data_IF_532290446531
#
_entry.id   IF_532290446531
#
_cell.length_a   1.000
_cell.length_b   1.000
_cell.length_c   1.000
_cell.angle_alpha   90.00
_cell.angle_beta   90.00
_cell.angle_gamma   90.00
#
_symmetry.space_group_name_H-M   'P 1'
#
loop_
_entity.id
_entity.type
_entity.pdbx_description
1 polymer ?
#
# COMPACT_ATOMS: atom_id res chain seq x y z
N UNK A 1 26.19 8.05 7.12
CA UNK A 1 25.09 8.46 6.50
C UNK A 1 24.17 7.28 6.81
N UNK A 2 23.99 6.34 7.09
CA UNK A 2 22.86 5.17 7.61
C UNK A 2 21.89 5.75 8.91
N UNK A 3 21.62 6.88 9.53
CA UNK A 3 21.15 7.27 10.74
C UNK A 3 19.67 7.66 9.76
N UNK A 4 20.00 8.86 9.14
CA UNK A 4 18.65 9.24 8.70
C UNK A 4 17.26 8.46 8.28
N UNK A 5 18.13 7.51 7.40
CA UNK A 5 16.61 6.16 7.06
C UNK A 5 16.12 5.72 7.71
N UNK A 6 16.77 4.97 9.22
CA UNK A 6 15.91 4.44 10.16
C UNK A 6 15.16 5.10 11.37
N UNK A 7 15.57 6.60 11.31
CA UNK A 7 15.08 7.91 11.83
C UNK A 7 13.63 8.44 10.91
N UNK A 8 13.64 7.94 9.71
CA UNK A 8 12.15 8.12 9.18
C UNK A 8 11.20 7.29 8.82
N UNK A 9 12.25 5.24 8.99
CA UNK A 9 10.83 4.52 9.58
C UNK A 9 10.62 4.14 10.84
N UNK A 10 11.44 5.09 11.41
CA UNK A 10 11.16 5.54 12.67
C UNK A 10 9.61 5.92 13.42
N UNK A 11 9.76 7.11 12.55
CA UNK A 11 8.43 8.22 12.82
C UNK A 11 7.32 7.49 11.86
N UNK A 12 7.59 6.88 11.00
CA UNK A 12 6.61 6.65 10.17
C UNK A 12 5.96 5.25 10.80
N UNK A 13 6.41 4.20 11.32
CA UNK A 13 5.58 3.19 12.45
C UNK A 13 5.37 3.54 14.20
N UNK A 14 6.28 4.56 14.55
CA UNK A 14 5.57 5.10 15.76
C UNK A 14 4.43 6.13 15.48
N UNK A 15 4.70 7.13 14.55
CA UNK A 15 3.52 7.79 14.06
C UNK A 15 2.32 6.87 13.82
N UNK A 16 1.93 5.74 12.76
CA UNK A 16 0.84 5.53 12.87
C UNK A 16 0.49 4.92 13.71
N UNK A 17 1.75 4.31 14.99
CA UNK A 17 1.28 3.30 16.19
C UNK A 17 0.75 4.69 17.51
N UNK A 18 0.86 6.03 17.08
CA UNK A 18 0.44 6.94 17.62
C UNK A 18 -0.94 7.32 17.46
N UNK A 19 -1.14 7.92 15.46
CA UNK A 19 -2.91 7.99 15.51
C UNK A 19 -3.36 6.97 15.61
N UNK A 20 -2.88 5.46 15.60
CA UNK A 20 -3.62 3.93 16.12
C UNK A 20 -4.53 4.73 17.67
N UNK A 21 -3.40 4.92 18.60
CA UNK A 21 -3.83 5.08 19.55
C UNK A 21 -4.89 6.19 19.73
N UNK A 22 -4.42 7.66 19.38
CA UNK A 22 -5.66 8.83 19.24
C UNK A 22 -6.84 8.06 18.86
N UNK A 23 -6.84 7.98 17.37
CA UNK A 23 -8.19 6.82 17.23
C UNK A 23 -8.98 5.90 18.23
N UNK A 24 -8.06 4.79 18.64
CA UNK A 24 -8.64 3.87 19.57
C UNK A 24 -9.22 4.51 21.38
N UNK A 25 -8.48 5.07 21.70
CA UNK A 25 -8.54 5.85 22.81
C UNK A 25 -10.03 7.10 22.77
N UNK A 26 -10.30 7.08 20.98
CA UNK A 26 -11.58 7.87 21.13
C UNK A 26 -12.89 6.83 20.08
N UNK A 27 -12.50 5.64 20.23
CA UNK A 27 -14.03 5.38 19.70
C UNK A 27 -15.16 5.86 19.98
N UNK A 28 -15.58 6.49 18.95
CA UNK A 28 -17.07 7.19 19.25
C UNK A 28 -16.74 8.44 18.77
N UNK A 29 -15.88 9.43 18.70
CA UNK A 29 -15.45 10.65 18.01
C UNK A 29 -14.24 10.78 17.26
N UNK A 30 -14.15 11.36 16.00
CA UNK A 30 -15.38 10.74 15.05
C UNK A 30 -15.42 9.46 14.51
N UNK A 31 -15.13 8.61 14.31
CA UNK A 31 -15.17 7.22 14.48
C UNK A 31 -15.59 5.96 15.42
N UNK A 32 -16.81 5.13 14.56
CA UNK A 32 -16.88 4.49 15.63
C UNK A 32 -15.97 2.96 16.08
N UNK A 33 -16.07 2.34 17.00
CA UNK A 33 -15.35 1.61 16.97
C UNK A 33 -14.41 0.62 16.19
N UNK A 34 -15.06 -0.06 15.23
CA UNK A 34 -14.98 -0.74 14.36
C UNK A 34 -14.16 -0.09 13.24
N UNK A 35 -15.14 1.33 12.73
CA UNK A 35 -14.17 2.06 11.93
C UNK A 35 -12.74 2.34 11.98
N UNK A 36 -12.72 2.92 13.48
CA UNK A 36 -11.09 2.95 13.86
C UNK A 36 -10.52 1.87 13.61
N UNK A 37 -10.94 0.69 14.54
CA UNK A 37 -10.05 -0.57 13.95
C UNK A 37 -9.61 -0.81 12.74
N UNK A 38 -10.14 -0.57 11.52
CA UNK A 38 -9.97 -0.72 10.35
C UNK A 38 -8.89 0.56 9.76
N UNK A 39 -9.05 1.67 9.93
CA UNK A 39 -8.11 2.37 10.05
C UNK A 39 -6.74 2.36 10.45
N UNK A 40 -6.72 2.26 12.09
CA UNK A 40 -5.76 1.57 12.74
C UNK A 40 -4.80 0.51 12.35
N UNK A 41 -5.39 -0.64 11.59
CA UNK A 41 -4.92 -1.89 11.35
C UNK A 41 -4.00 -1.26 9.83
N UNK A 42 -4.84 -0.38 9.24
CA UNK A 42 -4.41 0.17 7.58
C UNK A 42 -3.10 1.05 8.17
N UNK A 43 -3.08 1.94 8.64
CA UNK A 43 -1.78 2.83 9.30
C UNK A 43 -0.84 1.61 9.52
N UNK A 44 -1.06 1.59 10.38
CA UNK A 44 0.09 0.02 10.79
C UNK A 44 0.44 -0.88 9.71
N UNK A 45 -0.26 -1.61 8.97
CA UNK A 45 0.15 -2.58 7.78
C UNK A 45 1.24 -1.40 6.79
N UNK A 46 0.56 -0.27 6.33
CA UNK A 46 1.29 1.02 5.38
C UNK A 46 2.55 1.07 6.03
N UNK A 47 2.49 1.48 7.52
CA UNK A 47 3.80 2.01 7.82
C UNK A 47 4.77 0.92 7.85
N UNK A 48 4.39 -0.12 8.52
CA UNK A 48 5.75 -1.44 8.12
C UNK A 48 6.24 -1.61 7.13
N UNK A 49 5.17 -1.87 6.10
CA UNK A 49 5.34 -2.20 4.79
C UNK A 49 6.27 -0.91 3.78
N UNK A 50 6.42 0.15 4.22
CA UNK A 50 6.54 1.71 3.95
C UNK A 50 7.94 1.50 4.88
N UNK A 51 8.40 1.26 5.79
CA UNK A 51 9.88 1.27 6.28
C UNK A 51 10.30 0.13 6.21
N UNK A 52 9.87 -1.09 5.64
CA UNK A 52 10.52 -2.08 5.02
C UNK A 52 10.69 -1.94 4.63
N UNK A 53 10.33 -1.60 3.18
CA UNK A 53 10.80 -1.34 2.10
C UNK A 53 11.21 -0.17 1.40
N UNK A 54 11.91 0.58 2.76
CA UNK A 54 12.76 2.05 2.59
C UNK A 54 14.03 1.33 3.31
N UNK A 55 14.02 0.23 4.09
CA UNK A 55 15.15 -0.19 4.69
C UNK A 55 15.93 -1.31 4.05
N UNK A 56 14.59 -2.33 3.67
CA UNK A 56 15.75 -3.33 3.05
C UNK A 56 15.51 -3.80 1.37
N UNK A 57 14.29 -3.01 0.62
CA UNK A 57 14.96 -3.10 -1.29
C UNK A 57 15.01 -1.81 -1.11
N UNK A 58 15.24 -1.17 -0.53
CA UNK A 58 15.85 0.81 -0.61
C UNK A 58 14.82 1.05 -1.86
N UNK A 59 13.77 0.59 -2.43
CA UNK A 59 12.79 0.68 -3.50
C UNK A 59 12.08 2.26 -3.59
N UNK A 60 12.11 2.69 -4.91
CA UNK A 60 11.73 4.23 -4.79
C UNK A 60 9.89 3.91 -4.39
N UNK A 61 9.57 2.84 -5.17
CA UNK A 61 8.14 2.65 -4.33
C UNK A 61 7.65 3.28 -2.70
N UNK A 62 8.58 2.34 -2.16
CA UNK A 62 8.36 3.19 -0.71
C UNK A 62 8.74 4.09 -0.01
N UNK A 63 9.34 5.28 -0.93
CA UNK A 63 8.95 6.49 -0.63
C UNK A 63 7.61 7.21 -1.31
N UNK A 64 7.25 6.62 -2.00
CA UNK A 64 6.02 7.28 -2.55
C UNK A 64 4.78 6.54 -1.79
N UNK A 65 4.85 5.25 -0.76
CA UNK A 65 3.68 5.10 -0.38
C UNK A 65 3.78 5.87 0.69
N UNK A 66 5.19 5.86 1.56
CA UNK A 66 5.15 6.55 2.84
C UNK A 66 4.73 8.00 2.47
N UNK A 67 4.85 8.89 1.66
CA UNK A 67 4.22 10.50 1.54
C UNK A 67 2.62 9.77 1.12
N UNK A 68 2.32 8.92 0.65
CA UNK A 68 1.24 8.77 0.76
C UNK A 68 0.04 8.74 1.85
N UNK A 69 0.71 7.40 2.74
CA UNK A 69 0.99 7.41 4.31
C UNK A 69 0.71 8.65 5.04
N UNK A 70 1.39 9.45 4.91
CA UNK A 70 2.28 11.19 6.08
C UNK A 70 1.43 11.67 5.01
N UNK A 71 0.56 11.86 3.83
CA UNK A 71 -1.09 12.63 3.44
C UNK A 71 -1.88 12.16 3.99
N UNK A 72 -1.81 10.64 4.21
CA UNK A 72 -2.99 10.27 4.93
C UNK A 72 -2.93 10.63 6.09
N UNK A 73 -1.92 10.58 6.92
CA UNK A 73 -1.95 11.10 8.83
C UNK A 73 -1.88 12.69 8.75
N UNK A 74 -1.67 13.26 8.03
CA UNK A 74 -2.07 14.74 7.83
C UNK A 74 -3.67 15.24 7.58
N UNK A 75 -4.01 14.39 6.74
CA UNK A 75 -5.79 14.67 6.61
C UNK A 75 -6.76 13.90 7.44
N UNK A 76 -5.73 12.84 8.02
CA UNK A 76 -6.73 12.19 9.30
C UNK A 76 -6.49 13.57 10.52
N UNK A 77 -5.24 14.37 11.28
CA UNK A 77 -5.45 15.69 11.56
C UNK A 77 -6.12 16.14 11.70
N UNK A 78 -6.90 16.46 10.35
CA UNK A 78 -8.18 17.71 9.88
C UNK A 78 -9.11 17.13 10.85
N UNK A 79 -9.64 15.59 10.62
CA UNK A 79 -10.51 14.90 10.89
C UNK A 79 -11.00 14.73 12.74
N UNK A 80 -9.53 14.51 13.32
CA UNK A 80 -9.61 13.84 14.42
C UNK A 80 -8.83 15.13 15.58
N UNK A 81 -9.33 15.93 16.77
CA UNK A 81 -8.96 16.89 18.20
C UNK A 81 -7.74 16.24 18.20
N UNK A 82 -7.05 17.58 18.08
CA UNK A 82 -5.79 17.57 18.12
C UNK A 82 -5.07 17.62 20.01
N UNK A 83 -5.08 16.27 21.08
CA UNK A 83 -4.66 16.38 21.87
C UNK A 83 -4.24 15.30 22.34
N UNK A 84 -3.92 14.47 23.73
CA UNK A 84 -3.06 14.02 23.74
C UNK A 84 -2.58 12.98 22.90
N UNK A 85 -2.33 11.57 22.83
CA UNK A 85 -1.70 11.24 21.51
C UNK A 85 -1.52 11.75 20.23
N UNK A 86 -2.51 12.98 19.40
CA UNK A 86 -2.60 12.92 18.51
C UNK A 86 -1.35 13.98 18.11
N UNK A 87 -1.33 14.69 19.32
CA UNK A 87 0.26 16.06 19.29
C UNK A 87 1.64 15.63 18.74
N UNK A 88 1.97 14.33 19.59
CA UNK A 88 3.15 13.52 19.50
C UNK A 88 3.03 12.77 17.97
N UNK A 89 2.00 12.36 17.62
CA UNK A 89 1.35 11.53 16.13
C UNK A 89 2.11 13.09 15.02
N UNK A 90 1.18 14.17 15.22
CA UNK A 90 1.06 14.71 14.47
C UNK A 90 3.24 15.25 13.88
N UNK A 91 3.76 15.57 15.38
CA UNK A 91 5.27 16.11 15.07
C UNK A 91 5.98 14.79 14.50
N UNK A 92 5.65 13.66 14.62
CA UNK A 92 6.09 12.67 14.07
C UNK A 92 5.83 12.20 12.45
N UNK A 93 4.84 12.54 12.27
CA UNK A 93 4.34 12.77 10.88
C UNK A 93 5.10 14.41 10.09
N UNK A 94 5.24 15.11 10.36
CA UNK A 94 5.50 16.55 10.43
C UNK A 94 6.98 16.19 9.91
N UNK A 95 8.16 15.48 11.26
CA UNK A 95 9.37 14.51 10.92
C UNK A 95 9.43 13.92 9.74
N UNK A 96 8.68 13.09 9.47
CA UNK A 96 8.09 12.19 8.52
C UNK A 96 8.27 12.63 6.96
N UNK A 97 7.67 13.85 7.04
CA UNK A 97 7.47 14.67 5.56
C UNK A 97 8.39 15.40 5.22
N UNK A 98 9.21 15.83 6.19
CA UNK A 98 10.82 16.30 6.34
C UNK A 98 11.72 15.65 5.50
N UNK A 99 11.54 14.33 6.60
CA UNK A 99 12.36 13.11 6.52
C UNK A 99 12.28 13.06 4.69
N UNK A 100 11.19 12.69 4.30
CA UNK A 100 10.87 12.27 2.62
C UNK A 100 10.99 12.58 1.48
N UNK A 101 11.08 14.37 1.77
CA UNK A 101 11.04 14.95 1.13
C UNK A 101 12.96 15.38 0.84
N UNK A 102 13.27 15.23 1.96
CA UNK A 102 14.60 15.44 1.63
C UNK A 102 15.85 14.61 0.73
N UNK A 103 16.59 15.78 0.05
CA UNK A 103 17.35 15.02 -1.45
C UNK A 103 18.37 13.98 -0.74
N UNK A 104 18.88 13.72 0.42
CA UNK A 104 19.19 12.79 1.11
C UNK A 104 19.19 11.25 0.91
N UNK A 105 17.81 11.19 0.82
CA UNK A 105 17.58 9.45 0.53
C UNK A 105 17.43 9.54 -0.98
N UNK A 106 17.59 10.40 -1.90
CA UNK A 106 17.73 9.92 -3.32
C UNK A 106 19.63 9.31 -3.91
N UNK A 107 20.47 9.64 -2.74
CA UNK A 107 21.55 8.76 -2.49
C UNK A 107 21.32 7.17 -1.98
N UNK A 108 20.18 7.07 -0.86
CA UNK A 108 19.84 6.25 -0.35
C UNK A 108 19.17 4.93 -1.02
N UNK A 109 18.12 5.64 -1.82
CA UNK A 109 17.24 4.68 -2.89
C UNK A 109 18.25 4.28 -4.32
N UNK A 110 17.59 2.61 -4.12
CA UNK A 110 18.41 2.50 -5.23
C UNK A 110 17.63 3.02 -7.01
N UNK A 111 18.08 3.78 -7.57
CA UNK A 111 18.09 4.37 -8.47
C UNK A 111 17.36 3.17 -9.62
N UNK A 112 17.85 2.19 -9.98
CA UNK A 112 17.34 1.43 -11.00
C UNK A 112 16.92 0.74 -10.49
N UNK A 113 14.66 0.24 -10.62
CA UNK A 113 14.12 -1.47 -10.24
C UNK A 113 15.26 -2.23 -10.18
N UNK A 114 14.68 -3.48 -9.20
CA UNK A 114 15.54 -4.42 -9.43
C UNK A 114 15.03 -5.10 -11.01
N UNK A 115 16.24 -5.52 -11.65
CA UNK A 115 16.17 -6.12 -12.74
C UNK A 115 15.07 -7.29 -12.68
N UNK A 116 14.80 -7.82 -11.83
CA UNK A 116 13.63 -9.03 -12.18
C UNK A 116 12.36 -8.61 -11.04
N UNK A 117 12.40 -7.36 -10.30
CA UNK A 117 11.25 -6.72 -9.43
C UNK A 117 9.96 -6.47 -10.99
N UNK A 118 8.38 -6.81 -9.79
CA UNK A 118 7.48 -6.10 -10.19
C UNK A 118 7.70 -5.02 -10.52
N UNK A 119 7.10 -4.08 -11.58
CA UNK A 119 6.53 -2.86 -11.95
C UNK A 119 5.80 -1.88 -11.19
N UNK A 120 6.05 -0.36 -10.95
CA UNK A 120 4.94 0.26 -9.77
C UNK A 120 3.67 0.19 -10.27
N UNK A 121 2.96 -0.59 -11.10
CA UNK A 121 1.34 -0.45 -11.58
C UNK A 121 1.27 -2.19 -10.73
N UNK A 122 1.77 -3.20 -10.82
CA UNK A 122 1.64 -4.39 -10.04
C UNK A 122 1.75 -4.08 -8.79
N UNK A 123 2.63 -3.24 -7.98
CA UNK A 123 2.77 -3.16 -6.69
C UNK A 123 1.85 -1.94 -6.22
N UNK A 124 1.33 -1.13 -7.05
CA UNK A 124 0.16 -0.80 -6.58
C UNK A 124 -0.93 -1.33 -6.78
N UNK A 125 -1.35 -2.38 -7.19
CA UNK A 125 -2.50 -3.02 -7.02
C UNK A 125 -2.38 -3.50 -6.04
N UNK A 126 -1.11 -4.84 -5.33
CA UNK A 126 -1.05 -5.33 -4.22
C UNK A 126 -1.59 -4.64 -2.71
N UNK A 127 -0.80 -3.05 -2.91
CA UNK A 127 -1.20 -2.06 -2.23
C UNK A 127 -2.12 -1.96 -2.21
N UNK A 128 -2.94 -1.23 -2.89
CA UNK A 128 -3.98 -0.69 -3.00
C UNK A 128 -5.26 -1.46 -2.89
N UNK A 129 -5.25 -2.70 -3.17
CA UNK A 129 -6.29 -4.17 -2.40
C UNK A 129 -6.17 -3.53 -1.00
N UNK A 130 -4.94 -3.65 -0.58
CA UNK A 130 -4.46 -3.81 1.16
C UNK A 130 -5.14 -2.54 1.36
N UNK A 131 -5.32 -1.63 0.88
CA UNK A 131 -6.09 0.02 1.06
C UNK A 131 -7.43 -0.36 1.43
N UNK A 132 -8.31 -1.07 0.97
CA UNK A 132 -9.62 -1.25 1.01
C UNK A 132 -9.84 -1.35 2.43
N UNK A 133 -8.48 -1.53 3.35
CA UNK A 133 -9.41 -1.74 4.71
C UNK A 133 -9.26 -0.46 5.40
N UNK A 134 -8.24 0.43 5.37
CA UNK A 134 -8.19 1.41 6.05
C UNK A 134 -9.84 2.51 4.97
N UNK A 135 -9.49 2.30 3.70
CA UNK A 135 -10.74 3.37 2.76
C UNK A 135 -12.17 2.90 3.31
N UNK A 136 -12.46 1.44 3.92
CA UNK A 136 -13.78 1.24 4.68
C UNK A 136 -13.92 2.07 5.73
N UNK A 137 -12.66 1.79 6.72
CA UNK A 137 -12.99 2.91 7.83
C UNK A 137 -13.28 4.10 7.70
N UNK A 138 -12.65 4.96 6.73
CA UNK A 138 -12.44 6.42 6.52
C UNK A 138 -13.86 6.32 6.04
N UNK A 139 -15.10 5.52 5.04
CA UNK A 139 -15.92 5.67 4.13
C UNK A 139 -17.11 5.37 5.38
N UNK A 140 -16.69 4.83 6.54
CA UNK A 140 -17.79 4.72 7.30
C UNK A 140 -17.72 5.09 8.60
N UNK A 141 -17.41 6.07 9.16
CA UNK A 141 -17.13 6.62 10.35
C UNK A 141 -18.37 6.25 11.55
N UNK A 142 -19.10 6.32 11.21
CA UNK A 142 -20.24 6.50 12.00
C UNK A 142 -20.29 4.70 12.46
N UNK A 143 -19.68 3.88 11.51
CA UNK A 143 -20.35 2.21 11.85
C UNK A 143 -19.73 1.67 10.62
N UNK A 144 -19.67 0.47 10.68
CA UNK A 144 -19.13 -0.18 9.61
C UNK A 144 -19.49 -1.39 9.36
N UNK A 145 -20.53 -1.56 8.57
CA UNK A 145 -21.33 -2.78 7.84
C UNK A 145 -21.16 -3.70 7.49
N UNK A 146 -21.57 -4.87 7.49
CA UNK A 146 -21.26 -6.50 7.12
C UNK A 146 -20.55 -5.92 5.17
N UNK A 147 -21.48 -5.02 4.68
CA UNK A 147 -21.02 -4.87 3.23
C UNK A 147 -19.60 -4.51 2.97
N UNK A 148 -19.37 -3.36 4.18
CA UNK A 148 -18.53 -2.44 3.59
C UNK A 148 -17.61 -3.45 4.29
N UNK A 149 -17.26 -4.11 5.22
CA UNK A 149 -16.51 -5.44 6.15
C UNK A 149 -16.05 -6.18 4.93
N UNK A 150 -17.08 -6.79 4.16
CA UNK A 150 -16.79 -7.75 3.12
C UNK A 150 -15.90 -7.14 2.27
N UNK A 151 -16.05 -5.74 1.44
CA UNK A 151 -15.04 -5.13 1.07
C UNK A 151 -13.66 -5.22 1.12
N UNK A 152 -13.33 -4.91 3.01
CA UNK A 152 -11.70 -4.99 3.13
C UNK A 152 -11.49 -6.32 3.60
N UNK A 153 -12.10 -6.68 3.70
CA UNK A 153 -11.77 -8.31 4.28
C UNK A 153 -11.17 -9.19 2.19
N UNK A 154 -12.03 -8.61 1.17
CA UNK A 154 -12.27 -9.02 -0.33
C UNK A 154 -10.35 -8.30 -0.53
N UNK A 155 -10.32 -7.45 -0.29
CA UNK A 155 -8.97 -6.32 -0.04
C UNK A 155 -8.21 -7.08 0.10
N UNK A 156 -7.72 -7.92 1.32
CA UNK A 156 -6.68 -8.43 2.04
C UNK A 156 -6.66 -9.36 1.55
N UNK A 157 -7.94 -10.36 0.85
CA UNK A 157 -7.81 -11.59 0.37
C UNK A 157 -6.90 -11.39 -1.18
N UNK A 158 -7.36 -10.49 -1.80
CA UNK A 158 -6.76 -10.37 -2.81
C UNK A 158 -5.40 -9.74 -2.81
N UNK A 159 -5.01 -8.75 -2.08
CA UNK A 159 -3.42 -8.25 -2.23
C UNK A 159 -2.50 -9.42 -1.64
N UNK A 160 -2.88 -10.65 -0.82
CA UNK A 160 -2.77 -12.00 -0.33
C UNK A 160 -2.31 -13.07 -1.36
N UNK A 161 -3.41 -12.82 -2.05
CA UNK A 161 -3.73 -13.88 -3.34
C UNK A 161 -2.43 -13.41 -4.03
N UNK A 162 -2.82 -12.39 -4.44
CA UNK A 162 -1.57 -11.82 -5.71
C UNK A 162 -0.27 -11.52 -5.13
N UNK A 163 0.11 -11.27 -3.74
CA UNK A 163 1.46 -11.63 -3.43
C UNK A 163 1.88 -12.93 -3.49
N UNK A 164 1.15 -14.13 -3.88
CA UNK A 164 1.45 -15.09 -4.08
C UNK A 164 1.44 -15.73 -5.51
N UNK A 165 1.43 -14.35 -6.35
CA UNK A 165 1.59 -14.60 -7.96
C UNK A 165 -0.12 -15.86 -8.44
N UNK A 166 -1.07 -15.57 -7.57
CA UNK A 166 -2.40 -16.55 -7.72
C UNK A 166 -3.07 -15.73 -8.59
N UNK A 167 -3.30 -16.58 -9.69
CA UNK A 167 -4.44 -15.79 -11.22
C UNK A 167 -6.36 -15.95 -10.70
N UNK A 168 -6.26 -16.45 -9.79
CA UNK A 168 -7.81 -16.10 -9.33
C UNK A 168 -7.85 -14.72 -8.44
N UNK A 169 -6.75 -14.06 -7.74
CA UNK A 169 -6.68 -12.74 -6.97
C UNK A 169 -6.67 -11.94 -7.99
N UNK A 170 -6.13 -11.78 -9.52
CA UNK A 170 -6.22 -10.74 -10.59
C UNK A 170 -7.80 -10.71 -11.27
N UNK A 171 -8.38 -12.10 -11.14
CA UNK A 171 -9.78 -12.31 -11.80
C UNK A 171 -10.80 -11.76 -10.93
N UNK A 172 -10.41 -11.91 -9.37
CA UNK A 172 -11.21 -11.17 -8.14
C UNK A 172 -11.28 -10.07 -8.43
N UNK A 173 -10.06 -8.83 -8.76
CA UNK A 173 -9.94 -7.63 -8.52
C UNK A 173 -10.74 -7.20 -9.94
N UNK A 174 -11.25 -8.06 -10.93
CA UNK A 174 -11.36 -7.62 -12.61
C UNK A 174 -12.68 -7.71 -12.56
N UNK A 175 -13.45 -8.82 -11.31
CA UNK A 175 -14.62 -9.41 -11.44
C UNK A 175 -15.65 -8.77 -10.06
N UNK A 176 -14.96 -9.66 -9.15
CA UNK A 176 -15.86 -9.55 -7.80
C UNK A 176 -15.22 -8.32 -6.97
N UNK A 177 -13.83 -7.25 -7.06
CA UNK A 177 -14.05 -6.37 -6.25
C UNK A 177 -14.66 -5.28 -6.87
N UNK A 178 -15.25 -4.97 -8.70
CA UNK A 178 -15.89 -3.88 -8.64
C UNK A 178 -17.62 -4.08 -8.44
N UNK A 179 -18.06 -5.23 -8.19
CA UNK A 179 -19.41 -5.70 -7.20
C UNK A 179 -19.26 -5.61 -6.01
N UNK A 180 -18.52 -6.05 -5.02
CA UNK A 180 -18.21 -5.51 -3.91
C UNK A 180 -18.13 -4.29 -3.60
N UNK A 181 -17.22 -3.45 -4.56
CA UNK A 181 -17.45 -2.12 -4.28
C UNK A 181 -18.76 -1.20 -4.73
N UNK A 182 -19.85 -1.62 -5.36
CA UNK A 182 -20.67 -0.98 -5.46
C UNK A 182 -21.68 -1.33 -4.39
N UNK A 183 -21.61 -2.59 -3.97
CA UNK A 183 -22.76 -3.38 -3.19
C UNK A 183 -22.39 -2.45 -1.42
N UNK A 184 -20.72 -1.82 -1.26
CA UNK A 184 -20.38 -1.45 -0.12
C UNK A 184 -20.90 0.19 -0.16
N UNK A 185 -20.45 1.06 -1.21
CA UNK A 185 -20.70 2.37 -2.02
C UNK A 185 -22.33 2.31 -1.21
N UNK A 186 -23.30 1.61 -1.95
CA UNK A 186 -24.58 1.99 -1.66
C UNK A 186 -25.00 1.78 -0.27
N UNK A 187 -24.38 1.07 0.76
CA UNK A 187 -24.67 0.95 2.29
C UNK A 187 -23.79 2.21 3.10
N UNK A 188 -22.85 3.30 2.19
CA UNK A 188 -21.84 4.43 2.56
C UNK A 188 -22.78 5.52 2.76
N UNK A 189 -22.48 6.46 3.48
CA UNK A 189 -22.89 8.29 3.40
C UNK A 189 -22.39 8.57 1.94
N UNK A 190 -22.39 9.48 1.37
CA UNK A 190 -22.33 10.43 0.36
C UNK A 190 -20.86 10.30 -0.12
N UNK A 191 -19.81 10.98 0.57
CA UNK A 191 -18.75 11.21 0.79
C UNK A 191 -17.78 9.79 1.00
N UNK A 192 -18.34 8.82 1.47
CA UNK A 192 -17.72 7.46 2.38
C UNK A 192 -18.10 7.08 0.19
N UNK A 193 -19.24 6.73 -0.25
CA UNK A 193 -19.69 6.08 -1.37
C UNK A 193 -19.06 6.67 -2.18
N UNK A 194 -18.51 7.79 -2.67
CA UNK A 194 -17.55 8.44 -3.77
C UNK A 194 -15.96 7.54 -3.59
N UNK A 195 -15.71 7.93 -2.03
CA UNK A 195 -14.61 7.46 -1.60
C UNK A 195 -13.81 6.07 -2.20
N UNK A 196 -15.11 4.97 -1.32
CA UNK A 196 -15.38 3.68 -2.13
C UNK A 196 -15.13 3.44 -3.52
N UNK A 197 -15.85 4.25 -4.24
CA UNK A 197 -16.20 4.33 -5.70
C UNK A 197 -14.69 4.24 -6.93
N UNK A 198 -14.06 5.24 -6.14
CA UNK A 198 -13.01 5.87 -6.79
C UNK A 198 -11.88 4.95 -6.31
N UNK A 199 -11.68 4.82 -4.97
CA UNK A 199 -10.68 3.52 -4.86
C UNK A 199 -10.67 2.10 -5.54
N UNK A 200 -12.02 1.92 -5.43
CA UNK A 200 -12.60 0.52 -6.24
C UNK A 200 -12.48 0.87 -8.13
N UNK A 201 -12.76 1.65 -8.23
CA UNK A 201 -11.95 1.78 -9.68
C UNK A 201 -10.74 2.21 -10.05
N UNK A 202 -10.00 2.39 -9.40
CA UNK A 202 -8.88 2.90 -9.32
C UNK A 202 -7.90 0.90 -9.60
N UNK A 203 -8.52 0.36 -8.39
CA UNK A 203 -8.08 -0.96 -8.25
C UNK A 203 -8.69 -1.78 -9.45
N UNK A 204 -9.95 -1.60 -9.78
CA UNK A 204 -10.28 -2.57 -11.14
C UNK A 204 -9.40 -2.18 -12.20
N UNK A 205 -9.20 -1.02 -12.43
CA UNK A 205 -8.40 -0.48 -13.54
C UNK A 205 -7.23 -1.00 -13.42
N UNK A 206 -6.67 -0.86 -12.55
CA UNK A 206 -5.14 -1.65 -12.66
C UNK A 206 -5.22 -2.99 -12.68
N UNK A 207 -6.10 -3.91 -12.15
CA UNK A 207 -6.09 -5.39 -12.57
C UNK A 207 -6.33 -5.76 -13.68
N UNK A 208 -7.02 -4.85 -14.20
CA UNK A 208 -7.06 -5.00 -16.39
C UNK A 208 -5.53 -4.17 -17.08
N UNK A 209 -4.51 -3.86 -16.14
CA UNK A 209 -3.29 -3.50 -16.94
C UNK A 209 -2.17 -4.55 -17.19
N UNK A 210 -1.59 -4.64 -17.94
CA UNK A 210 -0.41 -5.47 -18.48
C UNK A 210 0.59 -6.15 -17.07
N UNK A 211 0.57 -5.01 -16.81
CA UNK A 211 1.81 -4.92 -15.82
C UNK A 211 1.22 -5.78 -14.27
N UNK A 212 0.05 -5.88 -14.16
CA UNK A 212 -0.34 -6.43 -13.18
C UNK A 212 -0.62 -8.28 -13.57
N UNK A 213 -0.30 -8.39 -14.66
CA UNK A 213 -0.82 -9.46 -15.50
C UNK A 213 0.66 -10.35 -15.80
N UNK A 214 1.79 -9.31 -15.96
CA UNK A 214 2.64 -10.21 -16.14
C UNK A 214 3.63 -10.22 -14.37
N UNK A 215 3.10 -10.02 -13.88
CA UNK A 215 3.25 -9.68 -12.41
C UNK A 215 3.35 -11.36 -11.93
N UNK A 216 1.94 -11.74 -12.40
CA UNK A 216 1.75 -13.01 -12.22
C UNK A 216 2.27 -14.56 -12.55
N UNK A 217 2.39 -13.95 -13.90
CA UNK A 217 2.73 -14.74 -15.19
C UNK A 217 4.16 -15.40 -14.83
N UNK A 218 4.33 -16.97 -14.78
CA UNK A 218 5.51 -17.67 -14.51
C UNK A 218 6.72 -17.27 -15.38
N UNK A 219 7.56 -16.73 -14.38
CA UNK A 219 8.64 -16.02 -14.97
C UNK A 219 9.63 -17.39 -15.85
N UNK A 220 8.84 -17.38 -17.47
CA UNK A 220 9.72 -18.30 -18.21
C UNK A 220 11.13 -18.26 -18.16
N UNK A 221 11.69 -18.88 -17.68
CA UNK A 221 13.23 -19.00 -17.85
C UNK A 221 13.90 -18.82 -19.09
N UNK A 222 14.29 -17.21 -19.19
CA UNK A 222 15.30 -17.48 -20.73
C UNK A 222 16.52 -18.25 -20.65
N UNK A 223 15.95 -19.33 -20.71
CA UNK A 223 17.18 -20.59 -21.28
C UNK A 223 18.35 -19.83 -21.85
N UNK A 224 19.54 -19.75 -21.46
CA UNK A 224 20.69 -19.14 -22.28
C UNK A 224 20.63 -19.87 -23.26
N UNK A 225 20.64 -18.63 -24.79
CA UNK A 225 20.33 -18.51 -25.83
C UNK A 225 21.58 -20.05 -26.75
N UNK A 226 21.49 -20.84 -27.53
CA UNK A 226 22.62 -21.50 -27.78
C UNK A 226 23.70 -20.66 -27.92
N UNK A 227 24.70 -21.48 -27.19
CA UNK A 227 26.72 -21.03 -27.26
C UNK A 227 26.97 -21.15 -28.54
N UNK A 228 27.16 -20.06 -29.40
CA UNK A 228 27.42 -20.69 -30.41
C UNK A 228 29.32 -21.38 -30.28
N UNK A 229 29.05 -22.32 -30.05
CA UNK A 229 30.72 -23.18 -30.26
C UNK A 229 31.46 -22.66 -31.37
N UNK A 230 32.55 -21.58 -31.66
CA UNK A 230 33.34 -21.35 -32.37
C UNK A 230 33.98 -22.63 -33.45
N UNK A 231 34.01 -23.26 -34.41
CA UNK A 231 34.53 -24.06 -34.87
C UNK A 231 35.73 -24.37 -34.66
N UNK A 232 36.15 -25.55 -34.16
CA UNK A 232 37.37 -25.90 -33.06
C UNK A 232 38.47 -25.40 -34.87
N UNK A 233 39.53 -24.62 -34.20
CA UNK A 233 40.49 -24.66 -35.35
C UNK A 233 41.22 -25.79 -36.14
N UNK A 234 41.31 -26.02 -37.06
CA UNK A 234 41.69 -27.35 -37.61
C UNK A 234 43.20 -27.68 -37.40
N UNK A 235 44.08 -28.51 -36.19
CA UNK A 235 45.04 -28.45 -36.29
C UNK A 235 45.90 -28.50 -37.79
N UNK A 236 46.25 -27.50 -38.30
CA UNK A 236 46.90 -27.73 -39.43
C UNK A 236 48.68 -28.31 -39.32
N UNK A 237 48.52 -29.91 -40.08
CA UNK A 237 49.33 -30.98 -40.32
C UNK A 237 50.37 -30.17 -41.52
#
# INVERSE_FOLDING_TARGET
MTLAPRLIAFSLVVGASLWSLAIATRADEPFSTDAAVLVAIGLLAFAVIAAVGLLLPRGRWARNLARALLIGEVLLAAAVPLDGWAIPALVLTGLGVIGIQGKWLDGWLRRLPAADGPGLKAMLYALGALAMVPAVGLAAPGGVEIRQGLLGALGVIIAWGYSKAQLWALWAGRLLLPVVTVVAALASEPLGAVTLVIVGSAMTYLAWTEAARLAISPLMEKLPGPRRMDPKPEAGS
#
